data_IF_508013571319
#
_entry.id   IF_508013571319
#
_cell.length_a   1.000
_cell.length_b   1.000
_cell.length_c   1.000
_cell.angle_alpha   90.00
_cell.angle_beta   90.00
_cell.angle_gamma   90.00
#
_symmetry.space_group_name_H-M   'P 1'
#
loop_
_entity.id
_entity.type
_entity.pdbx_description
1 polymer ?
#
# COMPACT_ATOMS: atom_id res chain seq x y z
N UNK A 1 6.31 -3.09 28.08
CA UNK A 1 5.69 -4.08 27.97
C UNK A 1 6.16 -5.10 26.14
N UNK A 2 6.89 -6.03 26.33
CA UNK A 2 7.17 -6.48 25.09
C UNK A 2 6.06 -7.67 24.74
N UNK A 3 5.42 -7.53 23.99
CA UNK A 3 4.38 -8.36 22.65
C UNK A 3 5.09 -9.44 22.26
N UNK A 4 3.94 -10.14 21.98
CA UNK A 4 4.34 -11.81 20.90
C UNK A 4 4.36 -10.90 19.62
N UNK A 5 6.16 -11.29 19.34
CA UNK A 5 6.05 -10.83 17.89
C UNK A 5 5.10 -10.61 17.02
N UNK A 6 4.29 -11.94 16.36
CA UNK A 6 3.35 -12.09 15.56
C UNK A 6 1.71 -11.27 15.80
N UNK A 7 1.92 -10.73 16.90
CA UNK A 7 0.65 -10.03 17.65
C UNK A 7 1.25 -8.18 17.52
N UNK A 8 2.43 -8.25 17.53
CA UNK A 8 3.00 -7.11 17.26
C UNK A 8 3.04 -6.28 15.82
N UNK A 9 3.48 -7.30 14.78
CA UNK A 9 3.59 -7.58 13.45
C UNK A 9 2.49 -7.25 13.20
N UNK A 10 1.35 -8.30 13.16
CA UNK A 10 -0.20 -7.64 12.93
C UNK A 10 -0.71 -6.10 13.29
N UNK A 11 -0.20 -5.89 14.49
CA UNK A 11 -0.95 -4.46 14.87
C UNK A 11 0.07 -3.52 13.82
N UNK A 12 1.49 -3.60 13.63
CA UNK A 12 2.43 -2.60 12.88
C UNK A 12 1.89 -2.87 11.38
N UNK A 13 1.29 -3.78 11.26
CA UNK A 13 0.61 -3.87 9.82
C UNK A 13 -0.42 -3.46 9.44
N UNK A 14 -1.43 -3.26 10.21
CA UNK A 14 -2.61 -2.39 10.00
C UNK A 14 -2.70 -1.24 10.59
N UNK A 15 -1.61 -0.99 10.81
CA UNK A 15 -1.38 0.88 11.39
C UNK A 15 -0.69 1.29 10.21
N UNK A 16 0.27 0.52 9.34
CA UNK A 16 1.34 0.68 8.21
C UNK A 16 0.37 0.93 7.43
N UNK A 17 -0.60 -0.06 7.21
CA UNK A 17 -1.52 -0.04 5.67
C UNK A 17 -2.60 1.38 5.94
N UNK A 18 -3.21 1.50 7.06
CA UNK A 18 -4.00 2.73 7.50
C UNK A 18 -3.73 3.77 7.70
N UNK A 19 -2.19 3.95 7.41
CA UNK A 19 -1.73 5.25 6.51
C UNK A 19 -1.01 5.75 5.72
N UNK A 20 -0.74 4.28 4.83
CA UNK A 20 -0.58 3.89 3.46
C UNK A 20 -1.67 4.69 3.32
N UNK A 21 -3.49 3.82 2.91
CA UNK A 21 -3.96 4.68 2.41
C UNK A 21 -4.35 6.02 2.57
N UNK A 22 -4.18 6.67 3.91
CA UNK A 22 -4.01 7.99 3.84
C UNK A 22 -3.61 8.75 3.30
N UNK A 23 -2.07 8.66 2.90
CA UNK A 23 -1.46 9.06 1.87
C UNK A 23 -1.99 8.37 0.80
N UNK A 24 -2.42 8.17 0.07
CA UNK A 24 -2.71 7.08 -1.16
C UNK A 24 -3.87 8.01 -1.38
N UNK A 25 -4.85 8.70 -0.59
CA UNK A 25 -6.34 9.27 -0.64
C UNK A 25 -5.44 10.86 -1.30
N UNK A 26 -4.69 11.14 -0.56
CA UNK A 26 -3.84 12.70 -1.00
C UNK A 26 -2.89 12.22 -1.68
N UNK A 27 -2.63 11.85 -2.64
CA UNK A 27 -1.34 11.52 -3.48
C UNK A 27 -2.91 10.70 -4.54
N UNK A 28 -3.35 9.81 -4.26
CA UNK A 28 -4.45 9.89 -5.67
C UNK A 28 -5.72 11.09 -6.11
N UNK A 29 -6.27 11.06 -4.96
CA UNK A 29 -7.71 11.66 -5.06
C UNK A 29 -7.53 13.45 -4.57
N UNK A 30 -6.32 13.72 -4.42
CA UNK A 30 -6.17 15.30 -3.87
C UNK A 30 -5.02 16.24 -5.11
N UNK A 31 -4.14 15.55 -5.03
CA UNK A 31 -2.84 15.78 -5.45
C UNK A 31 -2.78 15.72 -7.50
N UNK A 32 -2.97 14.43 -7.36
CA UNK A 32 -3.10 13.53 -8.81
C UNK A 32 -4.46 13.39 -9.54
N UNK A 33 -5.35 14.28 -8.69
CA UNK A 33 -7.21 13.94 -9.11
C UNK A 33 -7.05 14.20 -10.82
N UNK A 34 -6.74 15.49 -10.80
CA UNK A 34 -7.09 16.33 -12.30
C UNK A 34 -6.42 15.45 -13.37
N UNK A 35 -4.99 14.96 -12.87
CA UNK A 35 -4.12 14.32 -13.74
C UNK A 35 -4.06 13.24 -14.10
N UNK A 36 -4.71 12.50 -13.33
CA UNK A 36 -5.32 10.52 -13.46
C UNK A 36 -6.69 10.31 -13.71
N UNK A 37 -7.58 11.22 -12.99
CA UNK A 37 -9.24 11.40 -12.92
C UNK A 37 -10.09 12.06 -13.89
N UNK A 38 -9.08 13.13 -14.07
CA UNK A 38 -10.17 14.01 -15.09
C UNK A 38 -9.48 14.64 -16.10
N UNK A 39 -8.25 14.16 -16.94
CA UNK A 39 -7.46 13.71 -17.93
C UNK A 39 -8.06 13.41 -19.34
N UNK A 40 -8.18 14.11 -20.25
CA UNK A 40 -8.97 13.46 -21.75
C UNK A 40 -7.97 12.59 -22.11
N UNK A 41 -6.52 12.77 -21.54
CA UNK A 41 -5.82 11.29 -22.11
C UNK A 41 -6.46 10.00 -21.23
N UNK A 42 -6.84 10.17 -20.40
CA UNK A 42 -7.43 9.14 -19.32
C UNK A 42 -8.17 8.05 -20.26
N UNK A 43 -7.82 6.71 -19.75
CA UNK A 43 -8.99 5.34 -20.39
C UNK A 43 -10.43 5.78 -19.83
N UNK A 44 -11.40 6.29 -21.21
CA UNK A 44 -12.63 6.03 -20.80
C UNK A 44 -13.41 4.84 -19.74
N UNK A 45 -12.46 3.62 -20.38
CA UNK A 45 -12.74 2.25 -19.71
C UNK A 45 -13.21 2.50 -18.31
N UNK A 46 -11.63 3.01 -17.67
CA UNK A 46 -10.97 2.76 -16.27
C UNK A 46 -12.13 3.62 -15.58
N UNK A 47 -12.28 4.55 -16.11
CA UNK A 47 -13.21 6.11 -15.67
C UNK A 47 -14.93 5.39 -15.39
N UNK A 48 -15.24 4.17 -16.73
CA UNK A 48 -16.72 3.79 -16.33
C UNK A 48 -16.51 3.01 -15.30
N UNK A 49 -15.52 2.21 -15.03
CA UNK A 49 -15.78 1.14 -14.37
C UNK A 49 -15.45 2.10 -12.96
N UNK A 50 -14.42 2.86 -12.56
CA UNK A 50 -14.33 3.70 -11.43
C UNK A 50 -15.68 4.34 -10.73
N UNK A 51 -16.48 4.52 -11.48
CA UNK A 51 -17.62 5.95 -11.62
C UNK A 51 -18.91 5.94 -11.85
N UNK A 52 -18.98 5.20 -13.09
CA UNK A 52 -20.08 4.60 -13.95
C UNK A 52 -20.87 3.36 -13.68
N UNK A 53 -19.84 2.08 -14.01
CA UNK A 53 -20.54 0.97 -13.80
C UNK A 53 -21.06 0.76 -12.42
N UNK A 54 -22.21 0.03 -12.39
CA UNK A 54 -22.56 -0.82 -11.43
C UNK A 54 -22.56 -2.32 -10.82
N UNK A 55 -21.94 -3.02 -10.27
CA UNK A 55 -21.88 -2.13 -8.61
C UNK A 55 -20.55 -1.17 -9.04
N UNK A 56 -20.64 0.06 -7.93
CA UNK A 56 -19.78 0.97 -7.93
C UNK A 56 -18.52 -0.12 -7.20
N UNK A 57 -17.23 0.99 -6.87
CA UNK A 57 -16.09 0.51 -5.96
C UNK A 57 -17.05 0.02 -4.57
N UNK A 58 -16.30 -0.62 -3.85
CA UNK A 58 -16.47 -0.81 -2.30
C UNK A 58 -16.12 0.22 -1.35
N UNK A 59 -15.09 0.61 -2.16
CA UNK A 59 -14.77 2.00 -1.84
C UNK A 59 -15.43 3.10 -1.47
N UNK A 60 -15.93 3.28 -2.15
CA UNK A 60 -17.18 4.37 -2.41
C UNK A 60 -18.66 4.10 -1.81
N UNK A 61 -18.78 2.85 -1.85
CA UNK A 61 -20.45 2.08 -1.20
C UNK A 61 -20.55 2.52 -0.06
N UNK A 62 -19.31 1.57 0.47
CA UNK A 62 -18.89 1.17 1.99
C UNK A 62 -17.27 1.20 2.47
N UNK A 63 -16.93 2.51 2.49
CA UNK A 63 -15.85 2.92 3.11
C UNK A 63 -15.26 2.12 3.98
N UNK A 64 -16.59 1.37 5.05
CA UNK A 64 -16.01 0.99 6.23
C UNK A 64 -16.02 -0.89 6.48
N UNK A 65 -16.20 -0.99 4.97
CA UNK A 65 -16.06 -2.48 5.01
C UNK A 65 -14.46 -2.25 4.07
N UNK A 66 -14.10 -1.93 3.37
CA UNK A 66 -13.29 -1.62 2.86
C UNK A 66 -11.58 -1.34 3.44
N UNK A 67 -12.10 -0.25 4.52
CA UNK A 67 -11.01 0.00 5.39
C UNK A 67 -10.93 -1.47 6.03
N UNK A 68 -11.94 -1.93 6.84
CA UNK A 68 -11.77 -3.59 7.60
C UNK A 68 -10.95 -4.51 7.04
N UNK A 69 -11.56 -4.74 5.66
CA UNK A 69 -10.47 -5.74 4.70
C UNK A 69 -8.76 -5.17 4.68
N UNK A 70 -9.02 -3.72 4.11
CA UNK A 70 -7.40 -3.49 4.21
C UNK A 70 -6.76 -3.60 5.37
N UNK A 71 -7.02 -3.08 6.64
CA UNK A 71 -6.80 -3.36 7.99
C UNK A 71 -6.19 -5.18 8.41
N UNK A 72 -7.07 -5.87 7.79
CA UNK A 72 -6.89 -7.27 8.24
C UNK A 72 -5.52 -7.75 6.68
N UNK A 73 -5.70 -7.24 5.59
CA UNK A 73 -4.32 -7.55 4.54
C UNK A 73 -3.11 -6.87 5.10
N UNK A 74 -3.25 -5.51 6.06
CA UNK A 74 -2.27 -4.76 6.72
C UNK A 74 -1.63 -5.75 7.73
N UNK A 75 -2.20 -6.45 8.58
CA UNK A 75 -2.44 -7.15 9.43
C UNK A 75 -0.96 -8.72 8.87
N UNK A 76 -1.70 -9.10 7.78
CA UNK A 76 -0.98 -10.14 6.87
C UNK A 76 0.59 -9.33 6.72
N UNK A 77 0.53 -8.18 5.93
CA UNK A 77 1.72 -7.35 5.59
C UNK A 77 2.64 -7.67 6.38
N UNK A 78 2.15 -7.13 7.67
CA UNK A 78 3.05 -7.27 9.03
C UNK A 78 3.87 -8.72 9.54
N UNK A 79 2.69 -9.74 9.35
CA UNK A 79 2.91 -10.81 9.37
C UNK A 79 4.17 -11.65 8.36
N UNK A 80 4.02 -11.03 7.07
CA UNK A 80 5.03 -11.19 6.26
C UNK A 80 6.82 -10.92 6.20
N UNK A 81 6.56 -9.61 6.80
CA UNK A 81 7.19 -8.57 7.49
C UNK A 81 8.33 -9.29 8.77
N UNK A 82 7.49 -9.94 9.52
CA UNK A 82 8.20 -10.24 10.67
C UNK A 82 8.95 -11.99 10.39
N UNK A 83 8.18 -12.43 9.82
CA UNK A 83 8.52 -13.72 8.72
C UNK A 83 9.66 -13.57 7.69
N UNK A 84 10.03 -12.54 7.10
CA UNK A 84 11.20 -12.10 6.43
C UNK A 84 12.54 -10.85 7.01
N UNK A 85 12.05 -11.04 8.18
CA UNK A 85 12.75 -9.88 9.00
C UNK A 85 14.30 -9.78 9.26
N UNK A 86 14.32 -11.04 9.59
CA UNK A 86 16.06 -11.54 9.77
C UNK A 86 16.85 -11.38 8.09
N UNK A 87 16.09 -11.48 6.59
CA UNK A 87 16.68 -11.46 5.76
C UNK A 87 16.70 -9.97 5.49
N UNK A 88 16.04 -9.01 6.12
CA UNK A 88 16.19 -7.74 5.54
C UNK A 88 17.63 -6.76 6.77
N UNK A 89 18.03 -5.62 5.55
CA UNK A 89 18.66 -4.80 6.35
C UNK A 89 18.89 -4.74 7.70
N UNK A 90 19.75 -4.28 8.36
CA UNK A 90 19.67 -4.47 10.23
C UNK A 90 19.06 -3.33 10.58
N UNK A 91 19.53 -2.21 9.89
CA UNK A 91 18.67 -0.90 9.91
C UNK A 91 17.14 -0.82 9.52
N UNK A 92 16.41 -0.21 10.35
CA UNK A 92 15.02 -0.56 10.66
C UNK A 92 14.35 0.52 9.81
N UNK A 93 14.77 1.63 9.16
CA UNK A 93 14.32 2.51 7.96
C UNK A 93 15.14 1.89 6.90
N UNK A 94 16.28 1.24 6.82
CA UNK A 94 16.17 0.80 5.02
C UNK A 94 15.73 -1.10 5.68
N UNK A 95 15.58 -1.17 6.47
CA UNK A 95 14.49 -2.81 6.07
C UNK A 95 13.11 -2.62 6.10
N UNK A 96 12.22 -1.31 6.32
CA UNK A 96 11.28 -0.95 5.67
C UNK A 96 10.66 -0.60 4.77
N UNK A 97 12.16 0.24 4.02
CA UNK A 97 12.51 0.72 2.49
C UNK A 97 12.07 -0.60 1.52
N UNK A 98 12.97 -1.28 1.96
CA UNK A 98 13.31 -2.41 1.42
C UNK A 98 11.87 -3.24 1.53
N UNK A 99 11.39 -3.13 2.51
CA UNK A 99 10.19 -4.05 2.20
C UNK A 99 9.08 -3.60 1.44
N UNK A 100 8.78 -2.47 1.71
CA UNK A 100 8.16 -1.32 1.02
C UNK A 100 8.56 -2.22 -0.73
N UNK A 101 9.67 -1.90 -1.38
CA UNK A 101 10.24 -2.34 -2.62
C UNK A 101 9.89 -3.40 -2.96
N UNK A 102 9.74 -4.35 -2.03
CA UNK A 102 9.02 -6.01 -1.77
C UNK A 102 7.55 -5.93 -2.24
N UNK A 103 6.41 -4.81 -1.37
CA UNK A 103 5.42 -4.56 -1.50
C UNK A 103 5.25 -4.30 -3.00
N UNK A 104 5.75 -2.93 -3.30
CA UNK A 104 5.93 -2.38 -4.92
C UNK A 104 5.45 -3.26 -5.78
N UNK A 105 6.78 -4.25 -5.91
CA UNK A 105 7.42 -5.48 -7.05
C UNK A 105 5.63 -6.53 -7.37
N UNK A 106 4.88 -6.61 -5.94
CA UNK A 106 4.28 -7.81 -5.90
C UNK A 106 2.87 -7.65 -5.42
N UNK A 107 2.76 -6.47 -5.36
CA UNK A 107 1.32 -5.58 -5.26
C UNK A 107 1.17 -4.58 -6.67
N UNK A 108 1.84 -3.51 -6.41
CA UNK A 108 2.01 -2.11 -7.04
C UNK A 108 2.29 -2.63 -8.73
N UNK A 109 3.71 -3.12 -8.87
CA UNK A 109 3.66 -3.27 -10.56
C UNK A 109 3.04 -4.31 -10.75
N UNK A 110 2.59 -5.63 -10.09
CA UNK A 110 1.54 -6.53 -10.97
C UNK A 110 0.28 -6.29 -11.42
N UNK A 111 -0.36 -5.32 -10.17
CA UNK A 111 -2.17 -5.05 -10.53
C UNK A 111 -1.84 -4.09 -11.51
N UNK A 112 -0.79 -3.32 -11.43
CA UNK A 112 -0.92 -1.83 -12.36
C UNK A 112 -0.50 -2.48 -14.28
N UNK A 113 0.03 -3.29 -14.24
CA UNK A 113 0.44 -4.30 -15.05
C UNK A 113 -0.83 -4.57 -15.50
N UNK A 114 -1.35 -5.33 -14.39
CA UNK A 114 -2.90 -6.45 -14.79
C UNK A 114 -3.83 -5.62 -15.14
N UNK A 115 -4.20 -5.02 -14.51
CA UNK A 115 -5.87 -3.85 -14.68
C UNK A 115 -5.14 -2.53 -15.66
N UNK A 116 -5.05 -1.65 -14.73
CA UNK A 116 -4.71 -0.45 -15.63
C UNK A 116 -3.99 -0.73 -16.90
N UNK A 117 -3.41 -1.02 -17.33
CA UNK A 117 -2.43 -1.51 -18.39
C UNK A 117 -3.10 -2.28 -19.33
N UNK A 118 -3.50 -3.47 -18.83
CA UNK A 118 -3.62 -4.60 -19.45
C UNK A 118 -5.13 -4.69 -19.87
N UNK A 119 -6.00 -4.70 -18.87
CA UNK A 119 -7.47 -4.76 -18.83
C UNK A 119 -8.03 -3.15 -19.34
N UNK A 120 -7.54 -1.99 -18.57
CA UNK A 120 -8.19 -0.78 -19.23
C UNK A 120 -7.50 -0.09 -20.14
N UNK A 121 -6.73 -0.20 -20.54
CA UNK A 121 -5.94 0.20 -21.61
C UNK A 121 -5.46 2.05 -21.48
N UNK A 122 -4.78 2.41 -19.70
CA UNK A 122 -4.38 3.45 -19.72
C UNK A 122 -3.00 3.70 -20.16
N UNK A 123 -2.44 4.72 -20.75
CA UNK A 123 -1.93 5.43 -20.84
C UNK A 123 -0.64 5.21 -20.17
N UNK A 124 0.65 5.33 -20.87
CA UNK A 124 2.03 4.49 -20.33
C UNK A 124 2.43 6.08 -19.62
N UNK A 125 2.19 7.12 -19.46
CA UNK A 125 2.34 8.50 -18.75
C UNK A 125 1.66 8.37 -16.84
N UNK A 126 0.60 8.13 -17.31
CA UNK A 126 -0.45 8.27 -16.77
C UNK A 126 -0.17 6.86 -15.44
N UNK A 127 0.02 5.46 -15.77
CA UNK A 127 0.40 4.75 -15.33
C UNK A 127 1.89 4.91 -14.31
N UNK A 128 2.79 5.65 -15.06
CA UNK A 128 4.16 5.70 -14.52
C UNK A 128 3.81 6.95 -13.36
N UNK A 129 3.11 7.57 -13.39
CA UNK A 129 2.90 8.17 -12.47
C UNK A 129 1.93 7.65 -11.32
N UNK A 130 0.90 7.18 -11.46
CA UNK A 130 0.49 5.97 -10.31
C UNK A 130 1.39 5.23 -9.78
N UNK A 131 2.10 4.40 -10.35
CA UNK A 131 3.50 3.94 -9.93
C UNK A 131 4.51 4.22 -9.15
N UNK A 132 4.71 5.98 -9.42
CA UNK A 132 5.31 6.37 -8.73
C UNK A 132 4.78 6.73 -7.28
N UNK A 133 4.13 6.99 -7.47
CA UNK A 133 2.38 7.02 -6.11
C UNK A 133 2.70 6.09 -5.14
N UNK A 134 2.53 4.82 -6.01
CA UNK A 134 2.42 3.86 -5.03
C UNK A 134 4.33 3.46 -4.29
N UNK A 135 4.81 3.83 -4.50
CA UNK A 135 6.43 4.12 -4.10
C UNK A 135 6.66 4.80 -2.91
N UNK A 136 5.87 5.93 -2.97
CA UNK A 136 5.57 6.45 -1.75
C UNK A 136 4.78 5.80 -0.78
N UNK A 137 3.14 5.77 -1.33
CA UNK A 137 2.97 4.36 -0.52
C UNK A 137 3.13 3.45 0.59
N UNK A 138 3.81 2.40 -0.42
CA UNK A 138 4.18 1.08 0.37
C UNK A 138 5.44 1.60 1.05
N UNK A 139 6.34 2.63 0.76
CA UNK A 139 7.33 3.16 1.35
C UNK A 139 6.75 3.66 3.09
N UNK A 140 6.23 4.57 3.03
CA UNK A 140 5.78 4.73 4.43
C UNK A 140 5.02 3.61 5.39
N UNK A 141 3.91 2.43 4.66
CA UNK A 141 3.41 1.17 4.95
C UNK A 141 5.10 0.72 5.59
N UNK A 142 5.93 0.44 4.64
CA UNK A 142 7.26 -0.83 5.24
C UNK A 142 7.93 -0.20 6.05
N UNK A 143 7.99 1.34 5.82
CA UNK A 143 8.99 2.26 7.57
C UNK A 143 8.08 1.93 9.15
N UNK A 144 6.78 1.82 8.71
CA UNK A 144 5.75 2.49 10.09
C UNK A 144 5.99 0.86 10.24
N UNK A 145 5.60 -0.75 9.38
CA UNK A 145 5.55 -1.77 9.95
C UNK A 145 6.84 -2.24 10.53
N UNK A 146 8.43 -1.77 9.53
CA UNK A 146 9.22 -1.88 10.40
C UNK A 146 9.68 -1.37 11.99
N UNK A 147 9.21 -0.02 11.63
CA UNK A 147 9.50 1.03 13.08
C UNK A 147 8.98 0.06 14.22
N UNK A 148 7.40 0.05 14.26
CA UNK A 148 6.76 -0.57 15.07
C UNK A 148 7.03 -2.15 15.37
N UNK A 149 7.55 -2.73 14.56
CA UNK A 149 8.02 -4.34 14.72
C UNK A 149 9.41 -4.09 15.47
N UNK A 150 10.03 -3.53 15.17
CA UNK A 150 11.57 -3.13 15.64
C UNK A 150 11.41 -2.23 17.25
N UNK A 151 10.77 -1.64 17.23
CA UNK A 151 10.06 -1.10 18.76
C UNK A 151 10.04 -1.99 19.88
N UNK A 152 8.80 -2.77 19.61
CA UNK A 152 7.79 -3.38 20.37
C UNK A 152 7.62 -4.93 20.31
N UNK A 153 8.33 -5.35 19.25
CA UNK A 153 8.17 -6.80 18.43
C UNK A 153 9.61 -7.92 18.80
N UNK A 154 10.44 -7.11 18.20
CA UNK A 154 12.00 -7.38 18.10
C UNK A 154 12.72 -7.74 19.83
N UNK A 155 13.01 -8.57 19.44
CA UNK A 155 14.03 -9.01 21.21
C UNK A 155 15.43 -8.65 20.95
N UNK A 156 15.77 -8.39 20.06
CA UNK A 156 17.23 -8.55 19.60
C UNK A 156 18.01 -6.98 19.08
N UNK A 157 16.66 -6.03 19.25
CA UNK A 157 18.06 -4.58 19.00
C UNK A 157 17.50 -3.67 20.20
N UNK A 158 18.92 -3.84 21.06
CA UNK A 158 18.54 -3.19 22.17
C UNK A 158 20.52 -2.26 21.75
N UNK A 159 20.61 -1.08 21.09
CA UNK A 159 21.96 -0.14 21.02
C UNK A 159 21.20 1.22 21.64
#
# INVERSE_FOLDING_TARGET
MRYNRWVTAGIAGSIGIFVANLVSQVLFFQLGEEILFHSDQQSDKLIAVMTQMEPLPVMETDPGVYMTISLFIGALHGGVFAYIRDSLPENTIKSGLAYGGILWVLMALYFEFHAPFNMFGEPLPLLGLELFFWVIVVSVEGVLISTLYDRFGNPGLIY
#
